data_IF_509783416966
#
_entry.id   IF_509783416966
#
_cell.length_a   1.000
_cell.length_b   1.000
_cell.length_c   1.000
_cell.angle_alpha   90.00
_cell.angle_beta   90.00
_cell.angle_gamma   90.00
#
_symmetry.space_group_name_H-M   'P 1'
#
loop_
_entity.id
_entity.type
_entity.pdbx_description
1 polymer ?
#
# COMPACT_ATOMS: atom_id res chain seq x y z
N UNK A 1 12.08 -15.95 -23.87
CA UNK A 1 11.08 -15.50 -23.06
C UNK A 1 11.18 -15.13 -21.44
N UNK A 2 12.36 -16.13 -20.93
CA UNK A 2 12.77 -15.57 -19.35
C UNK A 2 13.44 -14.25 -19.30
N UNK A 3 14.51 -13.71 -20.33
CA UNK A 3 14.81 -12.38 -20.31
C UNK A 3 13.74 -11.43 -20.49
N UNK A 4 12.79 -11.67 -20.89
CA UNK A 4 11.19 -10.42 -20.95
C UNK A 4 10.50 -10.78 -19.17
N UNK A 5 10.23 -12.17 -18.86
CA UNK A 5 9.95 -11.82 -17.77
C UNK A 5 10.76 -11.60 -16.74
N UNK A 6 12.02 -11.80 -16.40
CA UNK A 6 12.72 -10.62 -15.74
C UNK A 6 12.91 -9.31 -15.78
N UNK A 7 13.17 -8.96 -17.01
CA UNK A 7 12.79 -7.17 -16.86
C UNK A 7 11.90 -6.78 -16.81
N UNK A 8 10.72 -7.48 -16.77
CA UNK A 8 9.14 -6.87 -16.43
C UNK A 8 8.90 -6.78 -14.97
N UNK A 9 9.52 -8.38 -14.03
CA UNK A 9 9.28 -8.75 -13.37
C UNK A 9 10.19 -7.53 -12.55
N UNK A 10 11.59 -6.56 -12.81
CA UNK A 10 12.59 -5.86 -12.49
C UNK A 10 11.48 -4.07 -12.66
N UNK A 11 10.95 -4.08 -13.79
CA UNK A 11 10.31 -3.09 -13.83
C UNK A 11 8.97 -2.73 -12.90
N UNK A 12 8.07 -3.88 -12.78
CA UNK A 12 7.12 -3.52 -11.81
C UNK A 12 7.27 -3.60 -10.09
N UNK A 13 8.47 -4.03 -10.27
CA UNK A 13 9.13 -4.00 -8.39
C UNK A 13 9.79 -2.90 -7.92
N UNK A 14 10.54 -2.24 -9.53
CA UNK A 14 10.84 -1.17 -8.93
C UNK A 14 9.43 0.32 -9.21
N UNK A 15 8.39 0.23 -10.06
CA UNK A 15 7.33 1.24 -10.32
C UNK A 15 6.82 1.07 -9.04
N UNK A 16 6.30 -0.47 -8.22
CA UNK A 16 5.44 -0.32 -7.31
C UNK A 16 6.28 0.30 -6.19
N UNK A 17 8.32 0.25 -6.06
CA UNK A 17 8.73 0.63 -4.79
C UNK A 17 8.48 2.22 -5.13
N UNK A 18 8.59 3.00 -6.63
CA UNK A 18 8.12 4.54 -6.30
C UNK A 18 6.82 4.68 -5.75
N UNK A 19 5.98 3.92 -6.41
CA UNK A 19 5.02 4.24 -5.94
C UNK A 19 4.20 4.21 -4.43
N UNK A 20 4.96 3.25 -3.80
CA UNK A 20 5.17 3.18 -2.34
C UNK A 20 5.56 4.57 -1.58
N UNK A 21 6.87 4.68 -2.03
CA UNK A 21 7.41 6.01 -2.00
C UNK A 21 6.00 7.69 -1.93
N UNK A 22 5.49 7.22 -3.05
CA UNK A 22 4.31 8.50 -3.37
C UNK A 22 3.45 8.48 -2.32
N UNK A 23 2.87 7.49 -2.24
CA UNK A 23 1.72 6.69 -1.10
C UNK A 23 2.64 7.38 0.11
N UNK A 24 3.66 7.14 0.27
CA UNK A 24 4.27 8.04 2.02
C UNK A 24 4.04 9.08 2.07
N UNK A 25 4.81 10.11 1.22
CA UNK A 25 5.05 11.44 1.09
C UNK A 25 3.36 12.11 0.74
N UNK A 26 2.00 11.23 -0.01
CA UNK A 26 1.34 11.52 0.79
C UNK A 26 0.49 11.54 1.90
N UNK A 27 0.84 10.47 2.11
CA UNK A 27 0.29 10.26 3.80
C UNK A 27 0.92 12.03 4.55
N UNK A 28 2.22 12.10 4.57
CA UNK A 28 2.79 13.08 4.94
C UNK A 28 1.73 14.13 5.07
N UNK A 29 1.82 14.35 3.71
CA UNK A 29 1.20 15.53 3.08
C UNK A 29 -0.41 15.91 3.62
N UNK A 30 -1.10 15.11 3.70
CA UNK A 30 -2.26 14.89 4.07
C UNK A 30 -2.42 15.09 5.71
N UNK A 31 -1.05 14.43 6.51
CA UNK A 31 -1.27 14.88 7.43
C UNK A 31 -0.79 16.77 8.09
N UNK A 32 0.33 16.94 7.33
CA UNK A 32 1.05 18.04 8.10
C UNK A 32 -0.54 19.14 7.53
N UNK A 33 -0.64 18.79 6.46
CA UNK A 33 -1.75 20.50 5.81
C UNK A 33 -3.26 20.03 6.28
N UNK A 34 -3.62 18.79 6.66
CA UNK A 34 -5.17 18.57 6.31
C UNK A 34 -5.70 18.05 4.95
N UNK A 35 -6.66 17.53 5.18
CA UNK A 35 -7.32 17.10 3.77
C UNK A 35 -8.21 18.21 3.02
N UNK A 36 -8.27 19.23 3.62
CA UNK A 36 -9.06 20.22 3.09
C UNK A 36 -7.97 20.91 2.16
N UNK A 37 -6.49 20.81 2.20
CA UNK A 37 -5.47 21.50 1.39
C UNK A 37 -5.55 21.06 0.18
N UNK A 38 -5.77 19.48 0.08
CA UNK A 38 -5.31 18.42 -1.16
C UNK A 38 -6.94 17.92 -1.05
N UNK A 39 -8.24 18.79 -2.26
CA UNK A 39 -9.13 18.02 -2.11
C UNK A 39 -9.44 16.96 -3.14
N UNK A 40 -9.64 15.43 -2.50
CA UNK A 40 -10.07 14.22 -3.22
C UNK A 40 -8.56 13.39 -2.61
N UNK A 41 -7.12 13.85 -1.93
CA UNK A 41 -6.38 13.43 -1.90
C UNK A 41 -7.00 12.24 -0.08
N UNK A 42 -7.51 11.35 0.11
CA UNK A 42 -7.91 10.99 1.25
C UNK A 42 -6.90 9.68 1.53
N UNK A 43 -5.66 9.85 1.59
CA UNK A 43 -4.94 8.33 1.50
C UNK A 43 -4.80 7.81 3.13
N UNK A 44 -4.94 9.03 3.85
CA UNK A 44 -5.33 8.11 5.70
C UNK A 44 -6.60 7.63 5.63
N UNK A 45 -7.72 8.28 5.11
CA UNK A 45 -8.67 7.53 5.30
C UNK A 45 -8.82 6.30 4.71
N UNK A 46 -8.26 5.97 3.52
CA UNK A 46 -8.09 4.93 2.57
C UNK A 46 -7.36 3.99 3.65
N UNK A 47 -6.15 3.91 4.18
CA UNK A 47 -5.56 3.03 4.93
C UNK A 47 -6.15 3.08 6.29
N UNK A 48 -7.05 3.59 7.00
CA UNK A 48 -7.41 3.47 8.25
C UNK A 48 -9.11 2.82 7.91
N UNK A 49 -9.51 2.97 6.82
CA UNK A 49 -10.66 1.93 6.41
C UNK A 49 -10.17 0.68 6.18
N UNK A 50 -9.17 0.54 5.54
CA UNK A 50 -8.38 -0.79 5.20
C UNK A 50 -7.71 -1.92 6.75
N UNK A 51 -7.49 -1.10 7.01
CA UNK A 51 -7.10 -1.14 9.04
C UNK A 51 -8.40 -1.83 9.70
N UNK A 52 -9.69 -1.08 9.47
CA UNK A 52 -11.06 -1.60 9.97
C UNK A 52 -11.63 -2.12 9.40
N UNK A 53 -11.36 -3.00 8.57
CA UNK A 53 -11.90 -3.64 7.60
C UNK A 53 -11.49 -5.32 7.96
N UNK A 54 -10.20 -5.22 7.99
CA UNK A 54 -9.39 -6.01 8.67
C UNK A 54 -9.65 -6.59 9.99
N UNK A 55 -9.41 -5.35 10.81
CA UNK A 55 -9.94 -5.55 12.44
C UNK A 55 -11.36 -6.15 12.82
N UNK A 56 -12.04 -5.69 12.13
CA UNK A 56 -13.80 -6.19 11.98
C UNK A 56 -14.08 -7.66 11.53
N UNK A 57 -13.18 -8.05 11.40
CA UNK A 57 -13.13 -9.33 10.60
C UNK A 57 -12.41 -10.35 11.87
N UNK A 58 -11.53 -10.07 12.79
CA UNK A 58 -11.50 -10.80 13.79
C UNK A 58 -10.32 -12.05 13.29
N UNK A 59 -10.78 -13.27 13.74
CA UNK A 59 -9.63 -14.53 13.27
C UNK A 59 -9.19 -14.28 11.81
N UNK A 60 -9.97 -14.13 11.10
CA UNK A 60 -9.95 -13.96 9.40
C UNK A 60 -9.35 -12.72 9.34
N UNK A 61 -9.37 -11.76 9.58
CA UNK A 61 -8.52 -10.42 9.71
C UNK A 61 -7.13 -10.94 10.01
N UNK A 62 -6.79 -10.89 11.01
CA UNK A 62 -5.12 -11.90 10.98
C UNK A 62 -4.54 -12.82 10.26
N UNK A 63 -5.33 -13.77 9.76
CA UNK A 63 -4.88 -14.41 9.15
C UNK A 63 -5.18 -13.69 7.46
N UNK A 64 -5.71 -13.41 6.82
CA UNK A 64 -5.50 -12.15 6.13
C UNK A 64 -4.25 -11.23 5.86
N UNK A 65 -4.10 -10.55 7.61
CA UNK A 65 -3.02 -9.91 7.67
C UNK A 65 -1.71 -10.97 6.99
N UNK A 66 -1.88 -11.84 7.84
CA UNK A 66 -0.47 -12.84 7.76
C UNK A 66 -0.33 -13.13 6.00
N UNK A 67 -1.29 -13.56 5.62
CA UNK A 67 -0.59 -13.88 4.06
C UNK A 67 -0.77 -12.56 3.39
N UNK A 68 -1.04 -11.64 3.67
CA UNK A 68 -0.69 -10.36 2.54
C UNK A 68 0.93 -9.92 3.02
N UNK A 69 1.01 -10.18 4.77
CA UNK A 69 2.89 -9.65 5.13
C UNK A 69 3.69 -11.11 4.14
N UNK A 70 3.18 -12.02 3.87
CA UNK A 70 4.31 -13.17 3.40
C UNK A 70 4.66 -12.82 2.06
N UNK A 71 3.61 -11.77 1.66
CA UNK A 71 3.84 -12.07 -0.19
C UNK A 71 4.19 -10.51 -0.26
N UNK A 72 4.52 -9.79 0.76
CA UNK A 72 5.01 -8.36 0.65
C UNK A 72 6.34 -8.55 0.98
N UNK A 73 6.51 -9.54 2.25
CA UNK A 73 8.49 -9.64 2.62
C UNK A 73 9.02 -11.00 1.54
N UNK A 74 8.22 -11.48 1.10
CA UNK A 74 8.68 -12.26 -0.36
C UNK A 74 9.72 -11.10 -1.55
N UNK A 75 10.40 -10.60 -0.34
CA UNK A 75 11.97 -9.74 -0.81
C UNK A 75 12.58 -10.29 -2.03
#
# INVERSE_FOLDING_TARGET
>A
MDQVFKFMGGFFKGLTQLLISFAALAVLAEVVFGAEMFPGMTVVSNITDLISELGNGGFVGLVALLVLWSILDRK
#
